data_IF_159103410940
#
_entry.id   IF_159103410940
#
_cell.length_a   1.000
_cell.length_b   1.000
_cell.length_c   1.000
_cell.angle_alpha   90.00
_cell.angle_beta   90.00
_cell.angle_gamma   90.00
#
_symmetry.space_group_name_H-M   'P 1'
#
loop_
_entity.id
_entity.type
_entity.pdbx_description
1 polymer ?
#
# COMPACT_ATOMS: atom_id res chain seq x y z
N UNK A 1 23.67 24.77 58.62
CA UNK A 1 23.01 23.80 58.27
C UNK A 1 22.58 23.28 56.78
N UNK A 2 23.65 23.82 55.99
CA UNK A 2 22.99 24.01 54.53
C UNK A 2 24.51 23.65 53.12
N UNK A 3 24.34 22.39 53.77
CA UNK A 3 25.83 21.79 53.17
C UNK A 3 26.37 20.38 53.25
N UNK A 4 25.44 19.74 53.45
CA UNK A 4 24.72 18.24 53.41
C UNK A 4 23.72 17.91 52.42
N UNK A 5 22.82 18.66 51.92
CA UNK A 5 21.89 18.30 51.08
C UNK A 5 22.20 17.95 49.67
N UNK A 6 23.15 17.69 49.51
CA UNK A 6 24.37 17.51 47.65
C UNK A 6 24.27 16.48 47.35
N UNK A 7 25.36 15.30 48.50
CA UNK A 7 25.61 14.03 48.83
C UNK A 7 25.01 13.30 48.87
N UNK A 8 24.02 12.62 49.60
CA UNK A 8 23.30 11.66 49.98
C UNK A 8 21.89 10.91 48.50
N UNK A 9 21.22 12.17 47.45
CA UNK A 9 20.82 11.79 46.79
C UNK A 9 21.62 11.05 45.32
N UNK A 10 22.37 10.51 44.83
CA UNK A 10 23.17 9.78 44.12
C UNK A 10 23.07 8.54 44.25
N UNK A 11 23.21 7.55 45.62
CA UNK A 11 23.44 6.60 46.65
C UNK A 11 21.81 5.89 46.00
N UNK A 12 20.85 5.94 46.38
CA UNK A 12 19.85 4.87 46.85
C UNK A 12 18.71 4.82 45.80
N UNK A 13 20.02 4.29 44.11
CA UNK A 13 18.83 4.34 42.73
C UNK A 13 19.16 2.75 42.82
N UNK A 14 19.49 1.95 43.55
CA UNK A 14 20.05 0.62 43.06
C UNK A 14 18.74 0.26 43.98
N UNK A 15 18.56 -1.21 44.20
CA UNK A 15 17.51 -2.05 44.72
C UNK A 15 15.98 -1.83 45.26
N UNK A 16 15.29 -2.72 44.11
CA UNK A 16 14.34 -3.85 44.07
C UNK A 16 13.03 -3.40 44.95
N UNK A 17 12.10 -3.06 43.89
CA UNK A 17 10.79 -3.64 44.40
C UNK A 17 9.99 -4.23 43.05
N UNK A 18 10.29 -5.15 42.35
CA UNK A 18 9.33 -6.08 43.45
C UNK A 18 7.97 -6.35 43.30
N UNK A 19 6.99 -7.05 42.72
CA UNK A 19 5.64 -6.83 42.71
C UNK A 19 4.97 -6.91 43.88
N UNK A 20 4.17 -6.16 43.64
CA UNK A 20 2.93 -6.76 44.90
C UNK A 20 1.60 -5.97 44.72
N UNK A 21 1.10 -7.10 44.09
CA UNK A 21 -0.56 -7.26 44.02
C UNK A 21 -1.31 -6.32 45.18
N UNK A 22 -2.44 -5.10 44.21
CA UNK A 22 -3.75 -4.97 44.01
C UNK A 22 -4.08 -4.10 43.79
N UNK A 23 -5.21 -3.72 41.90
CA UNK A 23 -6.52 -3.16 42.12
C UNK A 23 -6.27 -1.35 41.52
N UNK A 24 -6.56 -1.34 40.13
CA UNK A 24 -6.51 -0.40 39.35
C UNK A 24 -5.97 0.59 39.04
N UNK A 25 -5.41 0.70 38.03
CA UNK A 25 -5.95 0.61 36.78
C UNK A 25 -5.62 2.27 35.90
N UNK A 26 -4.68 2.24 34.29
CA UNK A 26 -4.47 2.88 33.56
C UNK A 26 -3.75 2.29 32.58
N UNK A 27 -4.05 1.37 31.65
CA UNK A 27 -3.32 0.61 30.57
C UNK A 27 -2.49 1.66 29.70
N UNK A 28 -1.02 1.41 29.78
CA UNK A 28 -0.70 1.86 28.66
C UNK A 28 -0.16 0.86 27.74
N UNK A 29 -1.30 0.96 26.49
CA UNK A 29 -1.31 0.43 25.38
C UNK A 29 -0.13 0.52 24.45
N UNK A 30 1.11 0.01 24.46
CA UNK A 30 1.92 -0.42 24.05
C UNK A 30 1.62 -1.02 22.46
N UNK A 31 0.92 -0.24 21.75
CA UNK A 31 0.63 -0.65 20.16
C UNK A 31 1.55 -1.13 19.21
N UNK A 32 1.86 -2.64 19.88
CA UNK A 32 1.98 -3.60 18.76
C UNK A 32 0.49 -4.11 18.09
N UNK A 33 1.07 -3.10 16.51
CA UNK A 33 -0.25 -3.69 15.77
C UNK A 33 -0.24 -5.09 15.43
N UNK A 34 -0.68 -6.30 16.13
CA UNK A 34 -0.62 -7.32 15.76
C UNK A 34 -1.68 -6.86 14.48
N UNK A 35 -1.28 -7.32 13.36
CA UNK A 35 -1.81 -7.08 12.12
C UNK A 35 -2.81 -8.21 11.14
N UNK A 36 -3.96 -9.06 11.99
CA UNK A 36 -5.13 -10.04 11.83
C UNK A 36 -5.56 -9.00 10.64
N UNK A 37 -4.76 -9.68 9.26
CA UNK A 37 -5.05 -9.23 7.77
C UNK A 37 -6.69 -9.84 7.48
N UNK A 38 -7.51 -9.20 7.74
CA UNK A 38 -9.18 -9.26 7.33
C UNK A 38 -8.11 -9.05 6.32
N UNK A 39 -9.14 -10.16 5.35
CA UNK A 39 -8.83 -10.55 3.85
C UNK A 39 -10.51 -9.95 3.31
N UNK A 40 -10.79 -10.03 2.22
CA UNK A 40 -12.27 -10.02 1.40
C UNK A 40 -11.72 -10.82 0.34
N UNK A 41 -13.19 -11.97 -0.25
CA UNK A 41 -12.61 -12.24 -1.63
C UNK A 41 -13.05 -11.59 -2.54
N UNK A 42 -12.07 -11.53 -3.64
CA UNK A 42 -12.85 -10.84 -4.85
C UNK A 42 -12.46 -11.68 -6.58
N UNK A 43 -13.46 -11.90 -6.34
CA UNK A 43 -14.07 -12.40 -8.06
C UNK A 43 -14.07 -12.02 -9.23
N UNK A 44 -12.49 -12.00 -9.92
CA UNK A 44 -12.09 -11.79 -11.02
C UNK A 44 -13.06 -12.58 -12.39
N UNK A 45 -13.59 -12.22 -13.04
CA UNK A 45 -13.97 -12.76 -14.38
C UNK A 45 -14.38 -11.96 -15.68
N UNK A 46 -12.88 -11.91 -16.06
CA UNK A 46 -12.93 -11.12 -17.15
C UNK A 46 -12.27 -11.91 -18.73
N UNK A 47 -12.19 -10.83 -20.00
CA UNK A 47 -11.26 -11.23 -21.05
C UNK A 47 -9.93 -10.84 -21.49
N UNK A 48 -8.48 -11.36 -21.70
CA UNK A 48 -7.51 -10.95 -21.79
C UNK A 48 -7.59 -10.92 -23.33
N UNK A 49 -7.20 -9.67 -23.97
CA UNK A 49 -7.04 -9.80 -25.19
C UNK A 49 -5.72 -10.68 -25.37
N UNK A 50 -5.68 -11.31 -26.31
CA UNK A 50 -4.18 -12.51 -27.00
C UNK A 50 -3.70 -11.68 -28.22
N UNK A 51 -2.87 -12.55 -28.80
CA UNK A 51 -1.98 -11.69 -29.55
C UNK A 51 -2.51 -11.60 -31.13
N UNK A 52 -3.69 -12.04 -31.30
CA UNK A 52 -4.26 -11.99 -32.87
C UNK A 52 -5.00 -10.44 -32.45
N UNK A 53 -5.17 -9.74 -33.84
CA UNK A 53 -5.52 -8.55 -33.78
C UNK A 53 -6.58 -8.50 -34.03
N UNK A 54 -7.57 -9.76 -34.31
CA UNK A 54 -9.19 -10.46 -34.33
C UNK A 54 -9.49 -10.48 -33.01
N UNK A 55 -8.79 -10.96 -31.89
CA UNK A 55 -9.28 -11.22 -30.82
C UNK A 55 -9.87 -12.88 -30.55
N UNK A 56 -9.31 -13.46 -31.71
CA UNK A 56 -9.92 -15.13 -32.18
C UNK A 56 -8.99 -16.09 -30.92
N UNK A 57 -7.80 -14.94 -30.07
CA UNK A 57 -7.04 -15.83 -29.07
C UNK A 57 -7.32 -15.38 -27.75
N UNK A 58 -8.29 -14.60 -27.88
CA UNK A 58 -8.69 -14.07 -26.44
C UNK A 58 -8.64 -15.19 -25.59
N UNK A 59 -8.40 -14.85 -24.09
CA UNK A 59 -8.49 -15.92 -23.19
C UNK A 59 -9.25 -15.34 -21.71
N UNK A 60 -10.18 -16.24 -21.62
CA UNK A 60 -11.04 -15.73 -20.23
C UNK A 60 -10.04 -16.15 -18.89
N UNK A 61 -10.36 -14.91 -18.32
CA UNK A 61 -9.47 -15.07 -16.59
C UNK A 61 -10.80 -15.34 -15.59
N UNK A 62 -10.53 -16.79 -15.09
CA UNK A 62 -11.32 -16.84 -13.79
C UNK A 62 -10.75 -16.93 -12.59
N UNK A 63 -10.88 -16.20 -11.85
CA UNK A 63 -9.89 -16.00 -10.24
C UNK A 63 -10.59 -15.66 -9.01
N UNK A 64 -10.44 -16.21 -7.91
CA UNK A 64 -10.76 -15.57 -6.50
C UNK A 64 -9.31 -15.02 -6.15
N UNK A 65 -9.42 -13.94 -5.44
CA UNK A 65 -8.08 -13.10 -4.75
C UNK A 65 -8.17 -12.94 -3.60
N UNK A 66 -7.76 -12.89 -3.08
CA UNK A 66 -7.44 -12.58 -1.06
C UNK A 66 -7.40 -11.08 -1.11
N UNK A 67 -7.68 -9.97 -1.10
CA UNK A 67 -7.36 -8.35 -0.95
C UNK A 67 -7.69 -8.13 0.45
N UNK A 68 -6.10 -7.51 1.44
CA UNK A 68 -6.77 -7.23 2.54
C UNK A 68 -7.77 -5.99 2.63
N UNK A 69 -8.68 -5.78 3.31
CA UNK A 69 -9.63 -4.77 3.96
C UNK A 69 -8.51 -3.56 4.18
N UNK A 70 -9.35 -2.56 3.59
CA UNK A 70 -8.48 -1.07 3.46
C UNK A 70 -6.94 -1.17 3.53
N UNK A 71 -7.02 -1.66 1.78
CA UNK A 71 -5.26 -1.26 1.15
C UNK A 71 -4.68 -0.07 1.66
N UNK A 72 -3.57 -0.24 2.30
CA UNK A 72 -2.61 1.04 2.57
C UNK A 72 -1.78 1.69 1.01
N UNK A 73 -1.48 0.91 0.17
CA UNK A 73 -0.20 0.34 -0.80
C UNK A 73 -1.04 0.03 -2.03
N UNK A 74 -1.44 0.57 -2.99
CA UNK A 74 -2.12 0.92 -3.84
C UNK A 74 -1.31 0.77 -4.95
N UNK A 75 -1.33 0.13 -6.34
CA UNK A 75 -0.58 0.43 -7.90
C UNK A 75 -1.63 0.42 -8.46
N UNK A 76 -1.94 1.30 -9.33
CA UNK A 76 -3.35 1.58 -9.97
C UNK A 76 -2.64 1.76 -11.56
N UNK A 77 -3.33 0.85 -12.17
CA UNK A 77 -2.72 0.64 -13.64
C UNK A 77 -4.00 0.84 -14.49
N UNK A 78 -5.33 1.67 -13.83
CA UNK A 78 -6.19 2.36 -14.75
C UNK A 78 -7.06 4.01 -14.30
N UNK A 79 -6.51 4.74 -15.52
CA UNK A 79 -6.94 6.23 -14.47
C UNK A 79 -8.10 6.34 -14.83
N UNK A 80 -8.97 5.77 -15.19
CA UNK A 80 -10.12 5.90 -14.08
C UNK A 80 -10.71 5.70 -12.76
N UNK A 81 -9.87 4.55 -12.52
CA UNK A 81 -9.64 3.89 -11.10
C UNK A 81 -8.99 4.65 -10.33
N UNK A 82 -7.67 5.98 -10.65
CA UNK A 82 -6.59 6.58 -10.08
C UNK A 82 -7.67 8.08 -9.97
N UNK A 83 -8.60 8.49 -11.44
CA UNK A 83 -9.13 9.82 -10.32
C UNK A 83 -10.39 9.52 -9.66
N UNK A 84 -10.90 8.30 -9.63
CA UNK A 84 -11.86 8.12 -8.75
C UNK A 84 -11.45 8.06 -7.17
N UNK A 85 -10.21 7.62 -7.11
CA UNK A 85 -9.74 7.57 -5.54
C UNK A 85 -8.58 8.52 -5.31
N UNK A 86 -8.57 9.82 -6.36
CA UNK A 86 -7.96 10.99 -5.98
C UNK A 86 -9.63 11.70 -5.29
N UNK A 87 -10.82 11.60 -6.13
CA UNK A 87 -12.50 12.12 -5.43
C UNK A 87 -12.30 11.72 -4.66
N UNK A 88 -12.17 10.35 -4.19
CA UNK A 88 -12.65 10.04 -2.80
C UNK A 88 -11.82 10.32 -1.78
N UNK A 89 -10.75 11.10 -2.36
CA UNK A 89 -9.79 11.65 -1.04
C UNK A 89 -8.69 10.40 -0.63
N UNK A 90 -8.33 9.07 -1.48
CA UNK A 90 -7.70 8.23 -1.30
C UNK A 90 -5.90 8.16 -2.01
N UNK A 91 -6.05 9.40 -2.45
CA UNK A 91 -4.98 9.84 -3.02
C UNK A 91 -3.30 9.67 -2.70
N UNK A 92 -3.17 9.27 -1.16
CA UNK A 92 -2.58 8.94 -0.25
C UNK A 92 -2.33 7.34 -0.28
N UNK A 93 -3.12 6.42 -0.27
CA UNK A 93 -2.98 5.09 -0.69
C UNK A 93 -2.08 4.69 -1.73
N UNK A 94 -2.13 5.82 -2.97
CA UNK A 94 -1.37 5.86 -4.03
C UNK A 94 0.33 5.29 -4.00
N UNK A 95 0.93 4.33 -4.30
CA UNK A 95 2.11 4.11 -4.36
C UNK A 95 3.07 4.39 -5.73
N UNK A 96 2.18 3.64 -6.76
CA UNK A 96 2.70 4.06 -7.79
C UNK A 96 1.46 3.52 -8.82
N UNK A 97 2.20 4.51 -10.11
CA UNK A 97 0.78 4.71 -11.48
C UNK A 97 2.01 4.56 -12.59
N UNK A 98 1.11 4.46 -14.17
CA UNK A 98 2.29 3.86 -15.17
C UNK A 98 2.15 5.56 -15.49
N UNK A 99 3.27 6.36 -15.60
CA UNK A 99 3.43 7.90 -15.67
C UNK A 99 4.05 7.85 -17.36
N UNK A 100 4.24 6.83 -17.86
CA UNK A 100 5.10 6.41 -19.04
C UNK A 100 6.63 7.05 -19.12
N UNK A 101 7.23 7.61 -20.46
CA UNK A 101 8.41 8.79 -19.77
C UNK A 101 8.54 9.98 -19.72
N UNK A 102 9.19 10.21 -18.63
CA UNK A 102 9.14 11.69 -18.59
C UNK A 102 7.27 12.03 -18.02
N UNK A 103 6.52 11.42 -17.78
CA UNK A 103 5.50 11.76 -17.06
C UNK A 103 4.29 12.31 -18.20
N UNK A 104 4.44 11.75 -19.30
CA UNK A 104 3.82 11.82 -20.71
C UNK A 104 2.68 11.09 -20.69
N UNK A 105 2.80 10.00 -20.07
CA UNK A 105 1.28 8.99 -20.39
C UNK A 105 -0.13 9.61 -19.10
N UNK A 106 0.22 10.75 -18.58
CA UNK A 106 -0.95 10.86 -17.72
C UNK A 106 -1.72 12.05 -18.13
N UNK A 107 -2.68 12.00 -18.38
CA UNK A 107 -3.82 13.02 -18.77
C UNK A 107 -3.45 14.42 -17.57
N UNK A 108 -4.23 15.49 -18.47
CA UNK A 108 -3.87 16.26 -17.16
C UNK A 108 -4.65 16.71 -15.97
N UNK A 109 -6.04 16.06 -15.79
CA UNK A 109 -6.48 15.88 -14.82
C UNK A 109 -5.64 14.98 -13.29
N UNK A 110 -4.53 14.24 -14.15
CA UNK A 110 -4.05 13.55 -13.33
C UNK A 110 -2.51 13.99 -13.17
N UNK A 111 -2.57 15.31 -13.21
CA UNK A 111 -1.33 15.99 -13.27
C UNK A 111 -0.73 16.04 -11.48
N UNK A 112 -1.88 15.85 -10.89
CA UNK A 112 -1.19 15.69 -9.31
C UNK A 112 0.12 14.43 -9.32
N UNK A 113 -0.20 13.13 -10.25
CA UNK A 113 0.14 11.95 -9.87
C UNK A 113 1.43 12.25 -10.51
N UNK A 114 2.00 13.04 -11.37
CA UNK A 114 3.32 13.25 -12.06
C UNK A 114 4.24 13.71 -10.74
N UNK A 115 3.96 14.20 -9.58
CA UNK A 115 4.90 14.02 -8.52
C UNK A 115 5.96 12.77 -8.09
N UNK A 116 6.85 12.96 -7.66
CA UNK A 116 8.48 11.79 -7.15
C UNK A 116 7.61 11.21 -6.27
N UNK A 117 7.16 11.09 -5.23
CA UNK A 117 6.38 10.29 -4.07
C UNK A 117 5.23 8.94 -4.62
N UNK A 118 4.75 9.64 -6.23
CA UNK A 118 4.52 8.36 -6.72
C UNK A 118 5.51 7.38 -7.20
N UNK A 119 5.82 6.27 -7.36
CA UNK A 119 6.84 5.67 -8.52
C UNK A 119 5.95 5.46 -9.49
N UNK A 120 6.95 5.51 -10.33
CA UNK A 120 6.65 5.36 -12.27
C UNK A 120 6.60 3.95 -12.62
N UNK A 121 5.62 3.29 -12.91
CA UNK A 121 5.41 1.84 -13.01
C UNK A 121 5.76 1.63 -14.68
N UNK A 122 6.54 2.83 -15.40
CA UNK A 122 6.48 2.44 -16.78
C UNK A 122 5.04 2.76 -17.65
N UNK A 123 4.81 2.51 -18.85
CA UNK A 123 3.15 2.95 -19.13
C UNK A 123 2.50 1.15 -19.52
N UNK A 124 0.61 2.01 -19.64
CA UNK A 124 -0.22 1.07 -19.60
C UNK A 124 0.23 -0.29 -20.14
N UNK A 125 0.70 0.01 -21.54
CA UNK A 125 1.24 -0.86 -22.41
C UNK A 125 2.86 -1.52 -22.13
N UNK A 126 3.77 -0.96 -21.60
CA UNK A 126 4.89 -1.64 -20.73
C UNK A 126 5.35 -0.94 -19.13
N UNK A 127 4.98 -2.41 -18.78
CA UNK A 127 5.05 -2.17 -17.19
C UNK A 127 6.49 -2.47 -16.91
N UNK A 128 6.58 -1.37 -15.98
CA UNK A 128 8.03 -1.65 -15.44
C UNK A 128 7.89 -2.43 -14.03
N UNK A 129 7.87 -3.75 -14.04
CA UNK A 129 7.97 -5.11 -13.06
C UNK A 129 8.36 -4.60 -11.29
N UNK A 130 9.78 -4.26 -11.25
CA UNK A 130 11.29 -3.62 -10.83
C UNK A 130 10.18 -2.16 -9.84
N UNK A 131 9.84 -1.56 -10.52
CA UNK A 131 9.06 -0.55 -9.88
C UNK A 131 7.92 -0.59 -9.27
N UNK A 132 6.76 -2.00 -9.77
CA UNK A 132 5.88 -2.53 -8.64
C UNK A 132 6.14 -3.32 -7.74
N UNK A 133 7.27 -4.04 -8.16
CA UNK A 133 8.12 -4.87 -6.72
C UNK A 133 8.34 -3.77 -5.37
N UNK A 134 9.03 -2.93 -5.79
CA UNK A 134 9.35 -1.33 -5.49
C UNK A 134 8.76 -0.95 -4.04
N UNK A 135 7.27 -0.95 -4.78
CA UNK A 135 6.00 -0.24 -4.21
C UNK A 135 5.81 -1.00 -3.23
N UNK A 136 6.22 -2.37 -3.11
CA UNK A 136 5.29 -3.03 -2.32
C UNK A 136 4.32 -3.39 -2.10
N UNK A 137 2.82 -3.47 -2.65
CA UNK A 137 1.36 -3.24 -2.87
C UNK A 137 0.68 -3.99 -2.16
N UNK A 138 -0.46 -3.59 -1.16
CA UNK A 138 -1.43 -4.60 -0.41
C UNK A 138 -2.34 -4.86 -1.65
N UNK A 139 -2.52 -4.03 -2.68
CA UNK A 139 -3.66 -4.23 -3.75
C UNK A 139 -3.05 -3.56 -5.27
N UNK A 140 -3.21 -4.58 -6.49
CA UNK A 140 -2.98 -3.99 -7.80
C UNK A 140 -4.24 -3.42 -8.65
N UNK A 141 -4.43 -2.28 -8.90
CA UNK A 141 -5.59 -2.78 -9.78
C UNK A 141 -5.14 -2.54 -11.24
N UNK A 142 -5.71 -3.22 -11.82
CA UNK A 142 -6.22 -3.24 -13.26
C UNK A 142 -7.24 -2.90 -14.15
N UNK A 143 -6.62 -2.80 -15.67
CA UNK A 143 -8.15 -2.67 -16.61
C UNK A 143 -7.57 -3.59 -17.71
N UNK A 144 -8.50 -3.38 -18.57
CA UNK A 144 -7.98 -4.01 -20.00
C UNK A 144 -6.77 -3.51 -20.93
N UNK A 145 -6.18 -2.90 -20.75
CA UNK A 145 -5.02 -2.09 -21.05
C UNK A 145 -3.68 -2.97 -20.92
N UNK A 146 -3.62 -3.26 -19.21
CA UNK A 146 -3.17 -3.96 -18.50
C UNK A 146 -3.41 -5.95 -18.02
N UNK A 147 -4.44 -5.92 -18.37
CA UNK A 147 -5.08 -7.19 -18.25
C UNK A 147 -4.61 -8.52 -18.62
N UNK A 148 -3.48 -8.07 -19.81
CA UNK A 148 -2.58 -9.17 -20.81
C UNK A 148 -1.57 -9.31 -20.24
N UNK A 149 -0.51 -8.81 -18.88
CA UNK A 149 0.81 -8.76 -18.62
C UNK A 149 0.21 -9.76 -17.97
N UNK A 150 1.23 -11.02 -18.32
CA UNK A 150 1.40 -12.02 -17.96
C UNK A 150 1.93 -11.93 -16.29
N UNK A 151 2.62 -11.08 -15.61
CA UNK A 151 3.58 -10.73 -14.14
C UNK A 151 2.52 -10.55 -13.53
N UNK A 152 1.26 -9.75 -14.21
CA UNK A 152 0.35 -8.87 -12.63
C UNK A 152 -1.36 -9.89 -12.75
N UNK A 153 -0.72 -11.10 -13.15
CA UNK A 153 -1.72 -11.95 -12.83
C UNK A 153 -0.99 -12.93 -11.92
#
# INVERSE_FOLDING_TARGET
MKKYALVLVIGLMFLLAACGNSGSGSDDKKSESKDTKDTVKIENNYKASGEKRDGSDAKTVKETVEVPKNPKKAVVFDYGTLDTMKELGLADKVKAVPKGEGGKSLPDFLSDFKDEKYLNTGSLKEVNYDKVAAAKPDVIYISGRTANQKKLR
#
